data_IF_879122358239
#
_entry.id   IF_879122358239
#
_cell.length_a   1.000
_cell.length_b   1.000
_cell.length_c   1.000
_cell.angle_alpha   90.00
_cell.angle_beta   90.00
_cell.angle_gamma   90.00
#
_symmetry.space_group_name_H-M   'P 1'
#
loop_
_entity.id
_entity.type
_entity.pdbx_description
1 polymer ?
#
# COMPACT_ATOMS: atom_id res chain seq x y z
N UNK A 1 8.03 16.92 -3.73
CA UNK A 1 7.63 15.40 -2.88
C UNK A 1 6.49 15.60 -3.02
N UNK A 2 5.66 14.14 -3.54
CA UNK A 2 5.00 13.72 -4.22
C UNK A 2 4.13 12.84 -3.32
N UNK A 3 2.79 12.61 -3.41
CA UNK A 3 1.76 11.22 -2.71
C UNK A 3 1.07 10.94 -3.75
N UNK A 4 1.03 9.74 -3.91
CA UNK A 4 0.23 8.92 -4.41
C UNK A 4 -0.55 7.67 -3.49
N UNK A 5 -1.82 7.58 -3.28
CA UNK A 5 -2.40 6.69 -3.18
C UNK A 5 -2.20 4.78 -3.37
N UNK A 6 -1.93 4.12 -3.35
CA UNK A 6 -0.91 2.44 -3.58
C UNK A 6 -2.06 1.31 -2.86
N UNK A 7 -2.49 0.49 -3.23
CA UNK A 7 -3.32 -0.96 -2.63
C UNK A 7 -2.04 -2.14 -2.60
N UNK A 8 -2.54 -2.88 -1.72
CA UNK A 8 -1.96 -4.07 -1.65
C UNK A 8 -3.52 -5.48 -1.24
N UNK A 9 -2.77 -5.70 -1.82
CA UNK A 9 -4.02 -7.38 -1.82
C UNK A 9 -3.56 -8.35 -1.25
N UNK A 10 -4.06 -8.64 -0.30
CA UNK A 10 -3.11 -9.38 0.96
C UNK A 10 -4.61 -10.78 0.69
N UNK A 11 -3.98 -11.56 -0.18
CA UNK A 11 -5.74 -12.61 -0.36
C UNK A 11 -4.85 -13.56 0.86
N UNK A 12 -4.06 -13.79 1.23
CA UNK A 12 -3.77 -14.33 2.95
C UNK A 12 -4.56 -14.42 4.00
N UNK A 13 -4.59 -12.97 3.90
CA UNK A 13 -5.34 -12.18 5.04
C UNK A 13 -7.02 -11.82 4.68
N UNK A 14 -7.28 -11.69 3.52
CA UNK A 14 -8.62 -11.54 2.75
C UNK A 14 -9.09 -10.07 2.63
N UNK A 15 -8.08 -9.23 2.54
CA UNK A 15 -7.99 -7.94 2.68
C UNK A 15 -7.39 -6.58 1.53
N UNK A 16 -7.64 -5.98 2.05
CA UNK A 16 -7.04 -4.82 0.71
C UNK A 16 -6.42 -3.96 1.77
N UNK A 17 -5.24 -3.54 1.69
CA UNK A 17 -4.55 -2.30 2.41
C UNK A 17 -4.38 -1.04 1.65
N UNK A 18 -4.69 0.19 1.70
CA UNK A 18 -4.74 1.69 1.20
C UNK A 18 -3.36 1.84 1.65
N UNK A 19 -2.32 2.79 1.30
CA UNK A 19 -0.88 3.17 1.49
C UNK A 19 -1.28 4.49 0.83
N UNK A 20 -0.74 5.82 1.42
CA UNK A 20 -0.24 6.78 0.54
C UNK A 20 1.51 6.45 0.85
N UNK A 21 2.20 6.86 -0.57
CA UNK A 21 3.41 6.44 -0.72
C UNK A 21 4.23 8.37 -1.14
N UNK A 22 4.72 8.46 -0.08
CA UNK A 22 5.42 9.85 -0.34
C UNK A 22 6.91 9.74 -1.13
N UNK A 23 7.52 9.87 -2.64
CA UNK A 23 8.54 9.68 -3.26
C UNK A 23 8.69 10.83 -3.84
N UNK A 24 9.68 11.43 -3.87
CA UNK A 24 10.90 11.87 -5.19
C UNK A 24 11.19 11.40 -6.02
N UNK A 25 10.61 12.58 -7.33
CA UNK A 25 11.35 12.18 -8.61
C UNK A 25 12.75 12.74 -8.73
N UNK A 26 13.65 11.91 -9.19
CA UNK A 26 15.21 12.18 -9.00
C UNK A 26 15.56 11.72 -10.76
N UNK A 27 15.43 12.81 -12.10
CA UNK A 27 15.75 12.69 -13.51
C UNK A 27 14.61 11.61 -13.87
N UNK A 28 14.99 10.26 -14.20
CA UNK A 28 14.72 9.12 -15.05
C UNK A 28 14.35 8.02 -13.81
N UNK A 29 14.19 8.33 -12.12
CA UNK A 29 14.23 7.43 -11.07
C UNK A 29 13.22 8.35 -10.10
N UNK A 30 12.78 7.29 -9.74
CA UNK A 30 11.54 7.54 -8.25
C UNK A 30 12.11 6.89 -7.15
N UNK A 31 12.38 7.83 -6.13
CA UNK A 31 12.83 6.97 -5.17
C UNK A 31 11.71 7.50 -3.98
N UNK A 32 11.31 6.31 -3.49
CA UNK A 32 10.25 5.96 -2.22
C UNK A 32 10.76 6.89 -0.68
N UNK A 33 10.25 7.06 -0.49
CA UNK A 33 10.68 7.93 0.93
C UNK A 33 9.91 7.75 1.74
N UNK A 34 8.76 7.58 1.86
CA UNK A 34 7.82 7.07 2.92
C UNK A 34 6.66 6.27 1.84
N UNK A 35 6.08 4.77 2.39
CA UNK A 35 5.12 4.46 2.52
C UNK A 35 4.45 4.30 4.11
N UNK A 36 2.89 4.86 4.23
CA UNK A 36 2.16 5.23 5.08
C UNK A 36 0.99 4.32 4.84
N UNK A 37 0.47 3.50 5.74
CA UNK A 37 -0.52 2.50 5.24
C UNK A 37 -1.93 3.57 6.14
N UNK A 38 -2.68 3.60 5.44
CA UNK A 38 -3.92 4.47 5.59
C UNK A 38 -4.78 3.48 6.48
N UNK A 39 -5.58 2.70 5.63
CA UNK A 39 -6.74 2.02 5.58
C UNK A 39 -6.73 0.31 5.22
N UNK A 40 -7.51 -0.32 5.94
CA UNK A 40 -7.74 -2.04 5.85
C UNK A 40 -8.73 -2.29 5.31
N UNK A 41 -9.10 -2.22 4.65
CA UNK A 41 -10.90 -3.26 4.02
C UNK A 41 -10.45 -4.35 4.28
N UNK A 42 -11.30 -5.30 4.87
CA UNK A 42 -11.64 -6.85 4.77
C UNK A 42 -12.50 -7.40 3.63
N UNK A 43 -12.19 -8.49 3.54
CA UNK A 43 -12.91 -8.56 1.88
C UNK A 43 -13.62 -9.99 2.62
N UNK A 44 -14.56 -10.35 2.08
CA UNK A 44 -15.43 -11.55 2.11
C UNK A 44 -14.54 -12.84 1.12
N UNK A 45 -14.33 -13.78 2.06
CA UNK A 45 -12.89 -14.45 1.26
C UNK A 45 -13.93 -15.19 0.06
N UNK A 46 -15.15 -15.86 -0.23
CA UNK A 46 -16.35 -16.46 -1.04
C UNK A 46 -16.27 -15.37 -2.40
N UNK A 47 -16.44 -14.00 -2.19
CA UNK A 47 -17.14 -13.20 -2.84
C UNK A 47 -16.32 -12.23 -3.73
N UNK A 48 -15.04 -11.79 -2.54
CA UNK A 48 -14.42 -10.44 -2.85
C UNK A 48 -15.26 -9.94 -2.26
N UNK A 49 -16.38 -9.23 -2.07
CA UNK A 49 -16.84 -8.18 -1.38
C UNK A 49 -16.24 -7.70 -0.14
N UNK A 50 -16.28 -6.17 -0.32
CA UNK A 50 -16.02 -5.20 0.75
C UNK A 50 -16.83 -5.72 2.22
N UNK A 51 -16.57 -6.10 3.36
CA UNK A 51 -17.05 -6.39 4.79
C UNK A 51 -17.16 -4.79 5.60
N UNK A 52 -16.15 -4.60 5.51
CA UNK A 52 -15.76 -3.68 6.23
C UNK A 52 -14.49 -2.83 6.11
N UNK A 53 -14.55 -1.44 6.13
CA UNK A 53 -12.94 -0.87 6.61
C UNK A 53 -12.80 -0.16 7.53
N UNK A 54 -10.93 -0.52 8.14
CA UNK A 54 -11.13 0.46 9.26
C UNK A 54 -9.59 1.40 9.06
N UNK A 55 -9.40 2.66 9.59
CA UNK A 55 -8.49 3.62 9.47
C UNK A 55 -7.16 2.90 10.20
N UNK A 56 -5.91 3.01 9.92
CA UNK A 56 -4.67 2.69 10.02
C UNK A 56 -3.72 4.07 10.97
N UNK A 57 -4.50 4.21 12.46
CA UNK A 57 -4.01 5.29 12.90
C UNK A 57 -2.75 5.15 14.18
N UNK A 58 -2.84 3.89 14.16
CA UNK A 58 -1.37 3.42 15.50
C UNK A 58 -0.43 3.44 14.50
N UNK A 59 0.91 4.07 15.59
CA UNK A 59 2.50 3.94 14.66
C UNK A 59 2.03 1.73 14.71
N UNK A 60 2.12 1.26 15.79
CA UNK A 60 2.27 -0.07 15.86
C UNK A 60 1.32 -0.60 14.59
N UNK A 61 0.25 -0.51 14.11
CA UNK A 61 -0.53 -0.45 13.58
C UNK A 61 0.08 -0.43 12.04
N UNK A 62 0.59 0.88 11.71
CA UNK A 62 1.52 0.81 10.71
C UNK A 62 2.73 -0.24 10.66
N UNK A 63 3.65 -0.17 11.71
CA UNK A 63 4.80 -1.04 11.26
C UNK A 63 4.66 -2.65 10.99
N UNK A 64 3.40 -2.92 11.84
CA UNK A 64 2.75 -4.33 10.87
C UNK A 64 2.24 -4.22 10.17
N UNK A 65 1.90 -3.48 9.32
CA UNK A 65 1.33 -3.51 7.95
C UNK A 65 2.63 -3.34 6.72
N UNK A 66 3.37 -2.53 7.69
CA UNK A 66 5.01 -2.73 6.47
C UNK A 66 5.54 -3.46 6.59
N UNK A 67 5.51 -4.13 7.80
CA UNK A 67 6.56 -5.75 8.01
C UNK A 67 5.65 -6.20 7.17
N UNK A 68 4.48 -6.89 7.13
CA UNK A 68 3.60 -7.48 6.49
C UNK A 68 4.17 -7.38 4.71
N UNK A 69 3.85 -5.91 4.23
CA UNK A 69 4.00 -5.61 3.00
C UNK A 69 5.63 -5.82 2.28
N UNK A 70 6.63 -5.93 2.79
CA UNK A 70 7.76 -5.76 3.35
C UNK A 70 8.07 -7.54 2.85
N UNK A 71 7.42 -8.65 3.73
CA UNK A 71 7.63 -10.15 3.71
C UNK A 71 6.79 -10.48 2.55
N UNK A 72 5.88 -9.93 2.19
CA UNK A 72 5.45 -10.46 1.40
C UNK A 72 5.87 -9.89 -0.38
N UNK A 73 6.81 -9.56 -0.24
CA UNK A 73 7.42 -9.12 -1.43
C UNK A 73 6.66 -8.10 -2.35
N UNK A 74 5.46 -7.39 -2.35
CA UNK A 74 4.82 -6.54 -2.69
C UNK A 74 5.18 -5.23 -3.21
N UNK A 75 6.53 -4.96 -2.21
CA UNK A 75 7.10 -3.63 -2.20
C UNK A 75 7.49 -2.91 -3.55
N UNK A 76 7.85 -4.09 -4.44
CA UNK A 76 8.90 -4.09 -5.98
C UNK A 76 7.30 -3.31 -6.58
N UNK A 77 6.49 -4.23 -6.68
CA UNK A 77 4.85 -3.96 -7.06
C UNK A 77 4.49 -2.47 -6.96
N UNK A 78 5.03 -2.09 -6.19
CA UNK A 78 4.22 -0.35 -5.19
C UNK A 78 5.08 0.20 -5.79
N UNK A 79 6.29 0.01 -6.05
CA UNK A 79 7.04 1.02 -6.95
C UNK A 79 6.69 0.89 -8.35
N UNK A 80 6.57 -0.42 -8.96
CA UNK A 80 5.96 0.03 -9.96
C UNK A 80 4.81 0.65 -10.25
N UNK A 81 3.80 0.63 -9.57
CA UNK A 81 2.64 1.48 -9.46
C UNK A 81 2.61 2.81 -9.43
N UNK A 82 3.62 3.38 -8.32
CA UNK A 82 3.94 4.67 -8.52
C UNK A 82 4.78 5.27 -9.37
N UNK A 83 5.68 4.34 -10.32
CA UNK A 83 6.52 4.81 -11.69
C UNK A 83 5.32 4.56 -13.18
N UNK A 84 4.37 3.90 -12.56
CA UNK A 84 3.17 4.08 -13.62
C UNK A 84 2.44 5.33 -13.86
N UNK A 85 1.81 5.23 -12.80
CA UNK A 85 1.06 6.43 -12.56
C UNK A 85 1.77 7.97 -12.80
N UNK A 86 3.03 7.89 -12.95
CA UNK A 86 3.48 9.08 -13.14
C UNK A 86 3.62 9.42 -14.83
N UNK A 87 3.94 7.88 -15.71
CA UNK A 87 3.56 8.46 -17.11
C UNK A 87 2.32 8.59 -17.80
N UNK A 88 1.50 8.90 -17.07
CA UNK A 88 0.47 9.47 -17.55
C UNK A 88 0.07 11.24 -18.01
#
# INVERSE_FOLDING_TARGET
>A
MHTVEANWEDEENNRHVAFAVMYARKDDSVEIQAVTPKQVTFLCPESNNPLRSIGVWTESGRDMLLNQLRASGHMSKLEDQVFSSLAV
#
